data_IF_443951475644
#
_entry.id   IF_443951475644
#
_cell.length_a   1.000
_cell.length_b   1.000
_cell.length_c   1.000
_cell.angle_alpha   90.00
_cell.angle_beta   90.00
_cell.angle_gamma   90.00
#
_symmetry.space_group_name_H-M   'P 1'
#
loop_
_entity.id
_entity.type
_entity.pdbx_description
1 polymer ?
#
# COMPACT_ATOMS: atom_id res chain seq x y z
N UNK A 1 3.80 34.28 -45.01
CA UNK A 1 3.94 33.70 -46.41
C UNK A 1 4.03 32.44 -46.48
N UNK A 2 2.93 31.93 -46.36
CA UNK A 2 1.78 31.31 -46.99
C UNK A 2 1.16 30.10 -45.89
N UNK A 3 0.50 29.54 -46.12
CA UNK A 3 -0.74 29.78 -46.20
C UNK A 3 -2.42 29.86 -45.45
N UNK A 4 -3.20 30.77 -45.45
CA UNK A 4 -4.35 30.89 -45.05
C UNK A 4 -4.91 30.29 -46.50
N UNK A 5 -6.28 29.58 -46.40
CA UNK A 5 -6.60 29.03 -47.50
C UNK A 5 -8.14 28.07 -46.85
N UNK A 6 -9.36 29.00 -46.70
CA UNK A 6 -10.75 28.34 -46.64
C UNK A 6 -11.05 27.15 -45.27
N UNK A 7 -11.37 27.57 -44.36
CA UNK A 7 -12.40 27.18 -43.36
C UNK A 7 -13.69 27.95 -43.37
N UNK A 8 -14.07 28.26 -44.65
CA UNK A 8 -15.70 28.34 -44.91
C UNK A 8 -16.12 27.33 -45.67
N UNK A 9 -17.18 27.05 -45.25
CA UNK A 9 -18.30 25.52 -45.76
C UNK A 9 -18.52 24.30 -45.97
N UNK A 10 -17.72 23.55 -44.59
CA UNK A 10 -18.62 22.55 -44.33
C UNK A 10 -18.28 21.80 -42.83
N UNK A 11 -19.51 22.04 -41.95
CA UNK A 11 -19.71 21.95 -41.00
C UNK A 11 -18.96 20.29 -40.56
N UNK A 12 -18.28 20.24 -39.48
CA UNK A 12 -17.37 18.72 -39.55
C UNK A 12 -18.36 18.00 -38.26
N UNK A 13 -19.18 16.72 -39.06
CA UNK A 13 -19.52 15.80 -38.53
C UNK A 13 -18.94 15.29 -37.28
N UNK A 14 -19.95 14.86 -36.08
CA UNK A 14 -19.13 14.78 -35.35
C UNK A 14 -18.43 13.40 -35.24
N UNK A 15 -16.89 13.83 -35.16
CA UNK A 15 -15.92 12.84 -35.27
C UNK A 15 -14.98 12.85 -33.82
N UNK A 16 -15.18 11.81 -33.07
CA UNK A 16 -14.22 11.69 -32.30
C UNK A 16 -12.69 11.65 -32.64
N UNK A 17 -11.93 12.82 -32.34
CA UNK A 17 -10.49 12.60 -32.71
C UNK A 17 -9.66 11.82 -31.81
N UNK A 18 -9.69 11.03 -31.78
CA UNK A 18 -9.03 9.50 -30.85
C UNK A 18 -7.42 9.47 -31.60
N UNK A 19 -6.38 10.71 -30.55
CA UNK A 19 -5.50 10.66 -31.38
C UNK A 19 -4.11 10.05 -30.37
N UNK A 20 -4.56 8.25 -31.26
CA UNK A 20 -3.33 7.79 -30.56
C UNK A 20 -2.05 8.24 -29.97
N UNK A 21 -2.15 8.33 -28.89
CA UNK A 21 -0.14 9.21 -28.68
C UNK A 21 0.51 8.32 -29.10
N UNK A 22 1.35 8.91 -30.18
CA UNK A 22 2.69 7.92 -30.95
C UNK A 22 3.29 7.02 -29.50
N UNK A 23 3.81 6.08 -29.59
CA UNK A 23 4.34 5.25 -28.25
C UNK A 23 5.46 5.50 -28.63
N UNK A 24 6.33 6.07 -29.28
CA UNK A 24 8.11 6.54 -28.86
C UNK A 24 8.14 7.74 -28.26
N UNK A 25 6.82 8.54 -27.97
CA UNK A 25 6.91 9.80 -27.11
C UNK A 25 6.22 9.66 -25.96
N UNK A 26 5.72 8.66 -25.42
CA UNK A 26 4.15 9.05 -24.49
C UNK A 26 4.71 10.06 -23.57
N UNK A 27 6.08 9.80 -23.09
CA UNK A 27 6.45 10.53 -21.70
C UNK A 27 7.02 12.11 -22.34
N UNK A 28 6.87 13.46 -21.66
CA UNK A 28 7.45 14.41 -21.98
C UNK A 28 7.51 14.87 -20.46
N UNK A 29 8.12 15.80 -20.30
CA UNK A 29 8.29 16.80 -19.02
C UNK A 29 7.33 18.01 -19.98
N UNK A 30 6.60 18.15 -18.65
CA UNK A 30 5.88 19.49 -18.65
C UNK A 30 5.64 20.41 -17.19
N UNK A 31 5.98 21.48 -17.47
CA UNK A 31 5.53 22.42 -16.11
C UNK A 31 4.19 22.76 -15.88
N UNK A 32 4.32 23.80 -14.92
CA UNK A 32 3.08 24.64 -14.41
C UNK A 32 2.05 23.94 -13.26
N UNK A 33 1.09 24.97 -12.92
CA UNK A 33 -0.14 24.67 -11.90
C UNK A 33 -0.86 23.35 -12.26
N UNK A 34 -0.64 23.22 -13.34
CA UNK A 34 -1.52 21.71 -13.96
C UNK A 34 -1.31 20.61 -13.98
N UNK A 35 0.14 20.52 -13.66
CA UNK A 35 1.18 19.41 -13.40
C UNK A 35 0.72 19.12 -11.36
N UNK A 36 1.12 20.26 -10.51
CA UNK A 36 0.63 20.30 -9.40
C UNK A 36 -0.82 19.92 -9.10
N UNK A 37 -1.68 20.40 -10.06
CA UNK A 37 -3.04 20.20 -9.57
C UNK A 37 -3.67 18.56 -9.49
N UNK A 38 -3.56 17.62 -10.30
CA UNK A 38 -3.29 16.20 -10.04
C UNK A 38 -2.64 15.47 -8.75
N UNK A 39 -1.84 16.15 -8.25
CA UNK A 39 -1.17 15.81 -6.99
C UNK A 39 -1.88 16.03 -5.99
N UNK A 40 -2.50 16.93 -5.77
CA UNK A 40 -3.81 17.24 -4.58
C UNK A 40 -4.89 16.03 -4.99
N UNK A 41 -5.08 16.35 -6.45
CA UNK A 41 -6.29 15.30 -6.52
C UNK A 41 -5.95 13.80 -6.24
N UNK A 42 -5.01 13.70 -6.17
CA UNK A 42 -4.49 12.18 -6.07
C UNK A 42 -4.67 12.19 -4.41
N UNK A 43 -3.62 13.08 -3.49
CA UNK A 43 -3.90 13.27 -2.56
C UNK A 43 -5.05 13.01 -1.63
N UNK A 44 -6.45 13.89 -2.30
CA UNK A 44 -7.55 13.42 -1.75
C UNK A 44 -8.12 12.57 -2.36
N UNK A 45 -7.78 11.33 -3.10
CA UNK A 45 -8.31 9.95 -3.63
C UNK A 45 -7.36 9.38 -2.50
N UNK A 46 -5.98 8.96 -2.08
CA UNK A 46 -5.79 8.65 -1.14
C UNK A 46 -6.24 9.19 0.40
N UNK A 47 -6.22 9.89 0.55
CA UNK A 47 -7.77 10.13 1.88
C UNK A 47 -8.71 9.39 1.60
N UNK A 48 -9.44 9.33 0.94
CA UNK A 48 -10.60 8.42 0.38
C UNK A 48 -10.33 7.02 0.39
N UNK A 49 -9.43 6.74 0.02
CA UNK A 49 -8.96 5.31 -0.05
C UNK A 49 -8.58 4.39 1.38
N UNK A 50 -8.12 5.46 2.41
CA UNK A 50 -7.42 5.21 3.68
C UNK A 50 -9.25 5.18 4.82
N UNK A 51 -9.84 6.39 4.20
CA UNK A 51 -10.37 7.14 5.25
C UNK A 51 -12.27 6.77 4.23
N UNK A 52 -12.84 5.55 3.93
CA UNK A 52 -13.69 6.18 2.76
C UNK A 52 -15.07 6.42 3.57
N UNK A 53 -15.80 6.82 4.90
CA UNK A 53 -16.55 7.16 5.67
C UNK A 53 -16.13 9.08 6.12
N UNK A 54 -14.98 9.34 5.79
CA UNK A 54 -14.83 10.42 5.68
C UNK A 54 -15.23 11.65 4.55
N UNK A 55 -16.28 12.44 4.94
CA UNK A 55 -16.53 13.42 4.17
C UNK A 55 -15.96 14.41 3.78
N UNK A 56 -16.08 14.90 2.39
CA UNK A 56 -14.81 15.87 1.54
C UNK A 56 -14.57 16.85 2.22
N UNK A 57 -14.89 17.84 3.34
CA UNK A 57 -14.73 18.49 3.95
C UNK A 57 -13.33 18.34 4.78
N UNK A 58 -13.99 16.80 5.87
CA UNK A 58 -13.02 16.30 6.62
C UNK A 58 -11.54 15.52 5.34
N UNK A 59 -11.55 15.42 4.35
CA UNK A 59 -10.14 14.90 3.97
C UNK A 59 -9.73 16.23 3.29
N UNK A 60 -10.65 17.34 2.89
CA UNK A 60 -9.39 18.47 3.06
C UNK A 60 -8.81 19.13 4.00
N UNK A 61 -9.61 19.26 5.62
CA UNK A 61 -9.25 19.16 6.85
C UNK A 61 -7.75 18.64 6.83
N UNK A 62 -7.98 17.18 6.46
CA UNK A 62 -6.71 16.23 6.79
C UNK A 62 -5.53 16.54 6.04
N UNK A 63 -5.84 16.79 4.76
CA UNK A 63 -4.93 17.49 3.84
C UNK A 63 -4.15 18.64 4.38
N UNK A 64 -4.71 19.90 4.45
CA UNK A 64 -4.29 20.81 4.89
C UNK A 64 -3.60 20.89 6.41
N UNK A 65 -3.94 19.88 7.06
CA UNK A 65 -3.06 19.68 8.41
C UNK A 65 -1.85 18.91 8.35
N UNK A 66 -1.96 17.69 7.36
CA UNK A 66 -0.80 17.16 7.18
C UNK A 66 0.39 17.95 6.25
N UNK A 67 0.08 19.33 5.95
CA UNK A 67 1.11 19.84 5.65
C UNK A 67 2.47 19.99 6.38
N UNK A 68 3.49 19.69 5.31
CA UNK A 68 5.08 20.06 5.60
C UNK A 68 5.23 21.84 5.38
N UNK A 69 5.49 22.72 6.35
CA UNK A 69 6.01 23.87 6.45
C UNK A 69 7.21 24.24 5.76
N UNK A 70 7.13 25.20 4.85
CA UNK A 70 8.41 25.69 4.49
C UNK A 70 8.75 27.38 4.49
N UNK A 71 9.35 27.48 5.22
CA UNK A 71 10.10 29.09 5.10
C UNK A 71 9.67 29.85 3.23
N UNK A 72 10.11 29.26 2.72
CA UNK A 72 10.63 29.62 1.47
C UNK A 72 8.92 30.12 0.89
N UNK A 73 7.94 28.88 1.61
CA UNK A 73 6.59 29.20 0.88
C UNK A 73 5.85 30.55 1.60
N UNK A 74 6.07 30.50 2.95
CA UNK A 74 5.78 31.85 3.86
C UNK A 74 5.38 32.79 3.12
N UNK A 75 3.68 33.28 3.41
CA UNK A 75 3.60 34.55 2.41
C UNK A 75 3.20 34.73 1.11
N UNK A 76 3.86 33.11 0.02
CA UNK A 76 4.07 32.83 -0.96
C UNK A 76 2.51 32.02 -1.58
N UNK A 77 1.97 30.83 -0.39
CA UNK A 77 0.88 30.20 -0.76
C UNK A 77 -0.13 30.05 0.59
N UNK A 78 -0.91 29.97 1.12
CA UNK A 78 -2.13 30.07 1.70
C UNK A 78 -1.82 29.13 3.24
N UNK A 79 -0.52 27.83 2.68
CA UNK A 79 -0.52 27.19 3.51
C UNK A 79 0.65 26.98 4.22
N UNK A 80 1.48 27.79 3.86
CA UNK A 80 3.14 28.34 3.68
C UNK A 80 3.73 27.01 3.80
N UNK A 81 3.10 25.74 2.68
CA UNK A 81 4.13 24.42 2.98
C UNK A 81 3.89 23.55 1.43
N UNK A 82 4.29 22.33 1.68
CA UNK A 82 4.46 21.24 0.55
C UNK A 82 3.35 20.31 1.27
N UNK A 83 2.43 19.43 0.20
CA UNK A 83 1.75 18.25 0.32
C UNK A 83 2.94 17.32 1.26
N UNK A 84 2.14 16.57 1.87
CA UNK A 84 2.92 15.33 2.59
C UNK A 84 1.91 14.28 2.95
N UNK A 85 2.11 13.13 1.86
CA UNK A 85 1.26 12.13 1.66
C UNK A 85 0.88 11.24 2.95
N UNK A 86 2.45 11.28 3.30
CA UNK A 86 2.59 10.15 4.28
C UNK A 86 1.74 10.87 5.60
N UNK A 87 1.97 11.88 5.87
CA UNK A 87 1.04 12.52 7.09
C UNK A 87 -0.55 12.31 6.98
N UNK A 88 -1.29 12.14 5.85
CA UNK A 88 -2.30 11.91 5.70
C UNK A 88 -3.09 10.84 6.61
N UNK A 89 -2.23 9.77 6.13
CA UNK A 89 -2.46 8.45 6.56
C UNK A 89 -2.10 7.79 8.06
N UNK A 90 -0.89 8.60 8.28
CA UNK A 90 -0.42 8.08 9.71
C UNK A 90 0.48 9.63 10.09
N UNK A 91 -0.37 10.06 11.16
CA UNK A 91 -0.36 11.60 11.81
C UNK A 91 0.91 11.20 12.31
N UNK A 92 1.27 10.33 13.22
CA UNK A 92 2.24 10.40 13.93
C UNK A 92 3.60 9.65 13.66
N UNK A 93 3.61 9.37 12.79
CA UNK A 93 4.85 8.67 11.80
C UNK A 93 5.21 7.01 12.49
N UNK A 94 4.29 6.73 13.26
CA UNK A 94 4.90 5.75 14.10
C UNK A 94 4.93 4.05 13.26
N UNK A 95 4.44 4.27 11.96
CA UNK A 95 4.70 3.24 11.24
C UNK A 95 2.88 2.68 11.22
N UNK A 96 2.23 3.06 12.22
CA UNK A 96 0.40 2.42 11.94
C UNK A 96 -0.03 3.54 11.51
N UNK A 97 -0.99 3.25 10.54
CA UNK A 97 -2.21 3.95 9.89
C UNK A 97 -3.03 4.60 10.84
N UNK A 98 -3.61 5.73 11.01
CA UNK A 98 -4.71 6.48 11.78
C UNK A 98 -5.85 5.31 11.94
N UNK A 99 -6.03 4.91 10.83
CA UNK A 99 -7.58 4.21 10.66
C UNK A 99 -7.36 2.94 10.76
N UNK A 100 -5.97 2.28 11.33
CA UNK A 100 -5.92 1.41 11.63
C UNK A 100 -6.32 1.47 13.26
N UNK A 101 -5.35 2.44 13.38
CA UNK A 101 -5.14 2.72 15.25
C UNK A 101 -6.68 3.38 16.02
N UNK A 102 -7.63 3.85 15.11
CA UNK A 102 -8.69 4.66 15.42
C UNK A 102 -9.48 2.86 15.53
N UNK A 103 -9.59 2.12 14.35
CA UNK A 103 -10.58 1.15 14.69
C UNK A 103 -10.78 0.02 15.74
N UNK A 104 -8.83 -0.19 16.26
CA UNK A 104 -9.01 -1.03 17.31
C UNK A 104 -9.01 -0.24 18.39
N UNK A 105 -8.50 1.27 18.65
CA UNK A 105 -8.31 1.68 20.16
C UNK A 105 -9.23 2.74 20.10
N UNK A 106 -9.68 3.39 19.39
CA UNK A 106 -10.53 5.08 19.25
C UNK A 106 -9.87 6.41 19.48
N UNK A 107 -8.11 5.60 18.92
CA UNK A 107 -7.39 6.76 19.11
C UNK A 107 -6.39 6.82 18.35
N UNK A 108 -5.19 8.14 18.33
CA UNK A 108 -4.07 8.17 17.47
C UNK A 108 -3.24 7.81 17.97
N UNK A 109 -1.99 7.01 17.94
CA UNK A 109 -0.93 7.61 19.19
C UNK A 109 -0.61 6.21 19.55
N UNK A 110 -1.02 5.13 18.96
CA UNK A 110 -0.73 3.81 19.73
C UNK A 110 0.64 3.16 19.37
N UNK A 111 1.63 3.11 20.69
CA UNK A 111 2.94 2.61 20.39
C UNK A 111 3.58 1.08 19.50
N UNK A 112 3.87 1.50 18.42
CA UNK A 112 4.12 -0.03 17.34
C UNK A 112 4.90 -1.34 18.13
N UNK A 113 5.47 -1.01 19.33
CA UNK A 113 6.19 -2.26 19.91
C UNK A 113 5.22 -2.80 21.31
N UNK A 114 4.29 -2.21 21.69
CA UNK A 114 3.07 -2.80 22.28
C UNK A 114 2.65 -4.24 21.91
N UNK A 115 2.28 -5.43 23.04
CA UNK A 115 1.34 -6.22 23.11
C UNK A 115 0.17 -5.96 23.99
N UNK A 116 -0.67 -5.61 23.17
CA UNK A 116 -2.08 -5.50 24.56
C UNK A 116 -2.95 -6.94 24.87
N UNK A 117 -3.07 -7.58 23.59
CA UNK A 117 -4.00 -9.15 24.18
C UNK A 117 -2.64 -10.15 24.85
N UNK A 118 -1.53 -9.44 24.75
CA UNK A 118 -0.48 -10.50 25.35
C UNK A 118 -0.35 -11.70 24.80
N UNK A 119 -0.12 -11.35 23.62
CA UNK A 119 -0.52 -13.02 22.17
C UNK A 119 0.86 -13.25 21.95
N UNK A 120 1.92 -11.90 22.03
CA UNK A 120 3.26 -12.49 21.81
C UNK A 120 3.58 -11.75 20.43
N UNK A 121 2.50 -10.86 19.62
CA UNK A 121 2.53 -10.39 19.10
C UNK A 121 2.78 -8.45 19.24
N UNK A 122 3.14 -7.37 18.62
CA UNK A 122 3.57 -6.25 18.63
C UNK A 122 2.18 -5.51 17.86
N UNK A 123 1.72 -4.54 18.07
CA UNK A 123 0.66 -4.08 16.80
C UNK A 123 1.15 -3.73 16.03
N UNK A 124 2.64 -3.54 15.56
CA UNK A 124 3.07 -3.75 14.01
C UNK A 124 2.97 -4.70 13.78
N UNK A 125 3.58 -5.94 14.64
CA UNK A 125 3.55 -7.15 13.74
C UNK A 125 1.81 -7.64 12.81
N UNK A 126 1.24 -7.08 14.09
CA UNK A 126 -0.18 -7.28 14.06
C UNK A 126 -1.26 -6.41 12.93
N UNK A 127 -0.39 -5.32 12.48
CA UNK A 127 -1.16 -4.52 11.40
C UNK A 127 -0.18 -5.13 9.97
N UNK A 128 0.97 -5.90 10.31
CA UNK A 128 1.16 -6.63 8.91
C UNK A 128 0.61 -7.62 8.95
N UNK A 129 0.75 -8.16 9.82
CA UNK A 129 -0.49 -9.79 10.15
C UNK A 129 -1.80 -9.55 9.10
N UNK A 130 -2.54 -8.91 9.48
CA UNK A 130 -3.54 -8.59 9.27
C UNK A 130 -4.59 -8.99 10.47
N UNK A 131 -4.14 -9.07 11.78
CA UNK A 131 -4.73 -9.76 13.21
C UNK A 131 -5.28 -8.40 13.91
N UNK A 132 -6.14 -8.97 14.61
CA UNK A 132 -6.61 -7.89 15.75
C UNK A 132 -5.63 -7.93 17.00
N UNK A 133 -5.41 -6.25 17.48
CA UNK A 133 -4.36 -6.36 18.51
C UNK A 133 -5.39 -6.21 19.58
N UNK A 134 -6.22 -6.40 19.63
CA UNK A 134 -7.26 -6.81 21.59
C UNK A 134 -7.74 -7.96 21.41
N UNK A 135 -7.46 -9.12 20.75
CA UNK A 135 -7.85 -10.45 20.82
C UNK A 135 -6.78 -11.32 20.50
N UNK A 136 -5.92 -12.11 21.17
CA UNK A 136 -5.46 -12.57 21.32
C UNK A 136 -5.29 -13.97 20.82
N UNK A 137 -6.68 -14.74 20.44
CA UNK A 137 -6.86 -15.87 19.39
C UNK A 137 -6.82 -15.82 17.95
N UNK A 138 -6.92 -14.24 17.47
CA UNK A 138 -6.72 -13.91 15.85
C UNK A 138 -5.42 -13.69 16.22
N UNK A 139 -4.20 -14.52 16.00
CA UNK A 139 -2.69 -14.68 15.87
C UNK A 139 -2.75 -15.01 14.44
N UNK A 140 -1.43 -14.80 13.85
CA UNK A 140 -0.38 -15.38 12.67
C UNK A 140 0.16 -16.22 13.59
N UNK A 141 -0.18 -17.41 13.01
CA UNK A 141 0.66 -18.60 13.21
C UNK A 141 0.92 -19.73 12.65
N UNK A 142 1.97 -20.09 11.75
CA UNK A 142 2.68 -20.98 10.84
C UNK A 142 2.60 -22.41 11.39
N UNK A 143 1.54 -23.17 10.93
CA UNK A 143 1.57 -24.84 11.02
C UNK A 143 2.25 -25.48 9.92
N UNK A 144 2.88 -26.12 10.47
CA UNK A 144 3.49 -27.26 9.75
C UNK A 144 3.12 -28.72 9.85
N UNK A 145 3.58 -29.59 8.93
CA UNK A 145 3.60 -31.17 8.74
C UNK A 145 4.34 -31.34 8.01
N UNK A 146 5.40 -33.09 8.25
CA UNK A 146 6.24 -33.32 7.19
C UNK A 146 5.56 -34.46 7.13
N UNK A 147 5.29 -34.69 6.03
CA UNK A 147 5.08 -36.38 5.21
C UNK A 147 5.93 -36.58 4.60
N UNK A 148 6.53 -38.29 5.18
CA UNK A 148 7.57 -38.81 4.72
C UNK A 148 9.04 -37.98 5.02
N UNK A 149 10.04 -38.33 3.97
CA UNK A 149 11.29 -37.77 4.09
C UNK A 149 11.20 -36.35 3.60
N UNK A 150 10.49 -35.71 2.48
CA UNK A 150 11.30 -34.68 1.90
C UNK A 150 9.88 -34.24 1.09
N UNK A 151 8.24 -34.11 1.86
CA UNK A 151 7.59 -33.13 1.66
C UNK A 151 7.58 -32.81 3.44
N UNK A 152 7.20 -31.23 2.93
CA UNK A 152 7.00 -30.14 3.86
C UNK A 152 5.26 -29.53 3.68
N UNK A 153 4.38 -29.91 4.58
CA UNK A 153 2.70 -28.69 4.33
C UNK A 153 3.35 -28.03 5.16
N UNK A 154 2.91 -26.56 4.64
CA UNK A 154 2.79 -25.10 5.36
C UNK A 154 1.68 -24.50 5.51
N UNK A 155 0.64 -24.27 7.08
CA UNK A 155 -0.50 -24.15 7.09
C UNK A 155 -0.27 -22.89 8.03
N UNK A 156 -0.93 -21.78 7.01
CA UNK A 156 -1.18 -20.74 8.10
C UNK A 156 -2.76 -19.66 7.84
N UNK A 157 -3.28 -18.63 8.67
CA UNK A 157 -4.37 -17.73 8.27
C UNK A 157 -3.83 -16.90 7.26
N UNK A 158 -4.42 -16.57 6.59
CA UNK A 158 -4.19 -15.29 5.59
C UNK A 158 -5.43 -13.85 5.81
N UNK A 159 -4.93 -13.12 5.65
CA UNK A 159 -5.57 -12.02 5.95
C UNK A 159 -5.69 -11.28 4.05
N UNK A 160 -7.26 -10.77 3.90
CA UNK A 160 -7.51 -9.86 2.83
C UNK A 160 -6.44 -8.43 2.22
N UNK A 161 -5.79 -8.20 1.55
CA UNK A 161 -5.27 -7.34 1.01
C UNK A 161 -3.64 -7.40 1.74
N UNK A 162 -3.73 -8.97 1.96
CA UNK A 162 -2.14 -8.90 1.96
C UNK A 162 -1.41 -10.33 1.06
N UNK A 163 -0.30 -10.37 0.56
CA UNK A 163 0.23 -11.45 0.34
C UNK A 163 1.29 -11.68 0.66
N UNK A 164 1.22 -13.05 0.38
CA UNK A 164 2.21 -13.77 0.85
C UNK A 164 3.37 -14.89 0.47
N UNK A 165 4.82 -14.30 0.84
CA UNK A 165 6.11 -14.42 0.16
C UNK A 165 6.94 -15.92 0.74
N UNK A 166 6.90 -17.11 0.34
CA UNK A 166 7.40 -18.40 0.69
C UNK A 166 8.80 -17.86 0.74
N UNK A 167 9.76 -18.07 1.00
CA UNK A 167 11.53 -17.84 1.39
C UNK A 167 11.91 -19.45 2.01
N UNK A 168 13.13 -19.69 1.25
CA UNK A 168 13.77 -21.09 1.38
C UNK A 168 15.55 -20.24 1.67
N UNK A 169 15.63 -21.17 2.60
CA UNK A 169 17.26 -21.14 2.79
C UNK A 169 17.77 -22.76 2.72
N UNK A 170 18.53 -23.36 1.76
CA UNK A 170 19.22 -24.21 1.58
C UNK A 170 20.44 -24.97 2.33
N UNK A 171 21.00 -23.77 2.68
CA UNK A 171 22.31 -23.91 3.07
C UNK A 171 22.48 -22.60 4.26
N UNK A 172 21.41 -23.00 5.73
CA UNK A 172 22.19 -22.10 6.40
C UNK A 172 22.90 -22.07 7.17
N UNK A 173 23.94 -21.00 7.73
CA UNK A 173 23.24 -20.02 7.83
C UNK A 173 24.34 -18.93 6.53
N UNK A 174 25.12 -20.40 5.67
CA UNK A 174 26.04 -19.31 4.41
C UNK A 174 25.49 -19.22 3.25
N UNK A 175 24.15 -19.60 3.28
CA UNK A 175 23.13 -18.94 2.19
C UNK A 175 21.95 -17.92 2.53
N UNK A 176 21.76 -17.10 1.46
CA UNK A 176 20.52 -16.23 1.62
C UNK A 176 18.97 -16.94 1.88
N UNK A 177 18.15 -16.27 1.89
CA UNK A 177 16.60 -16.59 1.70
C UNK A 177 16.68 -16.23 0.36
N UNK A 178 15.80 -17.48 -0.58
CA UNK A 178 15.39 -17.22 -1.83
C UNK A 178 13.49 -17.60 -1.72
N UNK A 179 13.29 -16.95 -2.87
CA UNK A 179 11.63 -16.87 -2.84
C UNK A 179 10.99 -18.48 -3.68
N UNK A 180 10.26 -18.95 -3.22
CA UNK A 180 9.07 -20.06 -3.71
C UNK A 180 8.19 -20.04 -4.70
N UNK A 181 8.00 -19.90 -5.43
CA UNK A 181 6.89 -19.79 -6.25
C UNK A 181 6.40 -18.05 -6.22
N UNK A 182 4.98 -17.80 -6.78
CA UNK A 182 4.82 -16.64 -7.23
C UNK A 182 4.12 -15.95 -5.58
N UNK A 183 3.74 -14.87 -5.39
CA UNK A 183 3.17 -14.39 -4.29
C UNK A 183 1.53 -15.15 -4.13
N UNK A 184 1.10 -15.24 -2.69
CA UNK A 184 0.06 -15.69 -2.60
C UNK A 184 -0.77 -14.68 -2.01
N UNK A 185 -1.66 -14.54 -2.99
CA UNK A 185 -2.84 -13.41 -2.66
C UNK A 185 -3.82 -13.84 -1.28
N UNK A 186 -3.84 -13.45 0.06
CA UNK A 186 -4.54 -13.85 0.79
C UNK A 186 -6.02 -13.55 0.91
N UNK A 187 -6.81 -14.57 1.02
CA UNK A 187 -7.75 -14.64 0.90
C UNK A 187 -9.27 -14.47 2.24
N UNK A 188 -8.73 -14.57 3.53
CA UNK A 188 -9.44 -14.40 4.77
C UNK A 188 -9.50 -16.11 5.17
N UNK A 189 -8.83 -16.88 4.14
CA UNK A 189 -8.63 -18.04 4.47
C UNK A 189 -7.67 -19.18 5.21
N UNK A 190 -7.66 -20.44 5.09
CA UNK A 190 -6.19 -21.21 5.77
C UNK A 190 -5.49 -21.24 4.24
N UNK A 191 -4.35 -20.90 4.26
CA UNK A 191 -3.90 -21.23 3.17
C UNK A 191 -3.04 -22.19 3.31
N UNK A 192 -3.15 -23.41 1.88
CA UNK A 192 -1.66 -25.10 2.33
C UNK A 192 -0.71 -24.80 1.09
N UNK A 193 0.59 -25.15 1.46
CA UNK A 193 1.58 -25.23 0.78
C UNK A 193 2.22 -26.18 0.93
N UNK A 194 2.81 -26.88 -0.15
CA UNK A 194 3.45 -28.12 -0.28
C UNK A 194 4.47 -28.10 -1.06
N UNK A 195 5.77 -27.98 -0.33
CA UNK A 195 6.85 -28.47 -0.76
C UNK A 195 7.48 -29.56 -0.90
N UNK A 196 7.50 -30.06 -2.02
CA UNK A 196 8.29 -31.80 -2.31
C UNK A 196 9.85 -31.64 -2.70
N UNK A 197 10.03 -32.46 -2.22
CA UNK A 197 11.90 -32.91 -2.71
C UNK A 197 12.58 -31.51 -2.79
N UNK A 198 12.79 -30.98 -1.25
CA UNK A 198 14.09 -29.66 -1.52
C UNK A 198 14.61 -30.45 -0.15
N UNK A 199 15.82 -30.98 0.16
CA UNK A 199 16.20 -30.55 1.34
C UNK A 199 16.39 -28.87 2.40
N UNK A 200 15.87 -28.54 2.98
CA UNK A 200 15.66 -27.30 2.68
C UNK A 200 16.06 -26.89 3.97
N UNK A 201 16.50 -26.28 4.88
CA UNK A 201 16.56 -25.96 6.29
C UNK A 201 15.55 -25.18 7.12
N UNK A 202 15.52 -24.36 6.36
CA UNK A 202 14.47 -22.64 7.07
C UNK A 202 13.83 -22.80 6.31
N UNK A 203 12.42 -22.52 6.40
CA UNK A 203 11.32 -22.16 5.82
C UNK A 203 11.21 -20.55 6.37
N UNK A 204 10.72 -19.22 5.71
CA UNK A 204 10.29 -17.93 5.83
C UNK A 204 8.84 -17.66 5.42
N UNK A 205 7.88 -17.30 5.92
CA UNK A 205 6.57 -16.82 5.01
C UNK A 205 6.94 -15.60 5.61
N UNK A 206 6.94 -14.58 4.53
CA UNK A 206 6.74 -13.16 4.65
C UNK A 206 5.83 -12.38 4.31
N UNK A 207 5.03 -11.82 4.80
CA UNK A 207 4.04 -10.87 4.49
C UNK A 207 3.96 -9.60 4.17
N UNK A 208 3.86 -9.06 2.53
CA UNK A 208 3.62 -8.26 2.22
C UNK A 208 2.39 -7.45 1.72
N UNK A 209 2.27 -6.27 2.48
CA UNK A 209 1.41 -5.45 2.43
C UNK A 209 1.06 -5.30 0.61
N UNK A 210 -0.39 -5.12 0.45
CA UNK A 210 -0.84 -5.33 -1.02
C UNK A 210 -1.13 -4.04 -0.94
N UNK A 211 -0.88 -3.08 -1.77
CA UNK A 211 -0.96 -2.16 -2.29
C UNK A 211 -2.07 -2.11 -3.49
N UNK A 212 -2.95 -2.31 -3.47
CA UNK A 212 -4.13 -2.49 -4.90
C UNK A 212 -3.76 -1.29 -5.56
N UNK A 213 -3.48 -1.49 -6.74
CA UNK A 213 -3.41 -0.01 -7.52
C UNK A 213 -4.58 0.30 -8.12
#
# INVERSE_FOLDING_TARGET
MEAGLLLSNMCPIPGVVVAWPDETSVYDYKTGSSMATPLVAAAVGLAALNFPDEPLDQRVKRILSAIDPLESLRERVATAGRLNLAKIVDTDYNGLPDWWEQFYFKCVGISPEVDPDQDGATNLAEWVAGTNPTNKHSRFQIGYMIEGATNLTLTWPTAPRRAYQILVNTNYPTSGFSQVGSNIVGSGNVNLSIHQNKPVVLYQVKIVPEFEP
#
